data_IF_440187647751
#
_entry.id   IF_440187647751
#
_cell.length_a   1.000
_cell.length_b   1.000
_cell.length_c   1.000
_cell.angle_alpha   90.00
_cell.angle_beta   90.00
_cell.angle_gamma   90.00
#
_symmetry.space_group_name_H-M   'P 1'
#
loop_
_entity.id
_entity.type
_entity.pdbx_description
1 polymer ?
#
# COMPACT_ATOMS: atom_id res chain seq x y z
N UNK A 1 77.47 -57.00 36.83
CA UNK A 1 76.20 -57.48 37.61
C UNK A 1 75.51 -56.58 38.41
N UNK A 2 74.20 -56.94 37.73
CA UNK A 2 72.93 -56.23 38.44
C UNK A 2 72.50 -54.78 37.63
N UNK A 3 71.22 -55.09 36.50
CA UNK A 3 70.55 -54.02 36.42
C UNK A 3 69.77 -53.49 36.86
N UNK A 4 69.56 -52.39 36.88
CA UNK A 4 68.18 -51.68 37.33
C UNK A 4 67.11 -50.71 36.62
N UNK A 5 66.51 -50.89 35.48
CA UNK A 5 65.57 -50.60 34.63
C UNK A 5 64.81 -49.17 35.30
N UNK A 6 64.88 -48.16 35.13
CA UNK A 6 64.36 -47.09 35.37
C UNK A 6 63.34 -47.11 34.08
N UNK A 7 61.97 -47.46 34.44
CA UNK A 7 60.70 -46.91 33.72
C UNK A 7 60.57 -45.53 33.21
N UNK A 8 60.62 -44.82 32.32
CA UNK A 8 60.12 -43.56 32.08
C UNK A 8 58.33 -43.27 31.77
N UNK A 9 57.50 -43.23 33.23
CA UNK A 9 55.91 -43.25 32.58
C UNK A 9 56.14 -41.83 31.28
N UNK A 10 55.86 -41.71 30.12
CA UNK A 10 55.25 -40.53 29.34
C UNK A 10 53.88 -40.08 29.84
N UNK A 11 53.62 -39.26 30.28
CA UNK A 11 52.44 -38.71 30.49
C UNK A 11 51.59 -38.08 29.07
N UNK A 12 50.68 -38.52 28.55
CA UNK A 12 49.71 -38.30 27.58
C UNK A 12 49.19 -36.88 28.08
N UNK A 13 49.36 -36.18 27.46
CA UNK A 13 48.57 -34.71 27.39
C UNK A 13 47.43 -34.31 26.54
N UNK A 14 45.88 -34.70 26.62
CA UNK A 14 44.76 -34.66 25.88
C UNK A 14 44.69 -33.30 25.99
N UNK A 15 45.24 -32.28 24.69
CA UNK A 15 44.71 -31.05 24.28
C UNK A 15 43.35 -31.44 23.77
N UNK A 16 42.54 -30.76 24.28
CA UNK A 16 40.75 -30.49 23.65
C UNK A 16 40.71 -29.33 23.20
N UNK A 17 40.79 -29.41 21.93
CA UNK A 17 40.59 -28.54 20.83
C UNK A 17 38.65 -28.38 21.04
N UNK A 18 38.59 -27.17 21.84
CA UNK A 18 37.08 -26.64 21.88
C UNK A 18 36.66 -25.87 20.38
N UNK A 19 36.35 -26.91 19.61
CA UNK A 19 35.37 -25.72 18.42
C UNK A 19 34.58 -24.63 18.63
N UNK A 20 34.74 -23.49 18.83
CA UNK A 20 33.65 -22.90 19.64
C UNK A 20 32.85 -22.69 18.02
N UNK A 21 31.75 -23.25 17.46
CA UNK A 21 30.69 -23.47 16.70
C UNK A 21 30.40 -21.81 17.15
N UNK A 22 30.35 -20.86 15.93
CA UNK A 22 29.95 -19.76 16.00
C UNK A 22 28.17 -19.76 14.85
N UNK A 23 27.35 -20.38 15.95
CA UNK A 23 26.30 -19.94 15.35
C UNK A 23 25.70 -18.94 14.83
N UNK A 24 26.04 -18.73 13.71
CA UNK A 24 25.30 -17.13 12.64
C UNK A 24 23.95 -17.50 12.87
N UNK A 25 23.18 -17.02 14.10
CA UNK A 25 21.95 -17.16 14.06
C UNK A 25 21.42 -16.16 12.45
N UNK A 26 21.53 -16.52 11.62
CA UNK A 26 20.20 -15.67 10.69
C UNK A 26 19.21 -15.25 11.49
N UNK A 27 19.42 -13.45 11.62
CA UNK A 27 18.47 -13.13 11.79
C UNK A 27 17.38 -13.27 10.70
N UNK A 28 16.21 -14.07 11.07
CA UNK A 28 14.61 -14.12 10.19
C UNK A 28 14.41 -12.57 10.54
N UNK A 29 14.66 -12.40 8.36
CA UNK A 29 13.76 -10.96 8.95
C UNK A 29 12.67 -10.95 8.91
N UNK A 30 11.94 -10.23 10.01
CA UNK A 30 10.04 -10.00 9.95
C UNK A 30 10.03 -9.98 8.65
N UNK A 31 8.57 -10.67 8.35
CA UNK A 31 8.24 -10.52 7.09
C UNK A 31 7.61 -9.24 7.38
N UNK A 32 8.01 -7.88 6.78
CA UNK A 32 7.45 -6.65 6.67
C UNK A 32 5.81 -6.61 6.50
N UNK A 33 4.59 -6.57 7.21
CA UNK A 33 3.39 -6.36 7.18
C UNK A 33 3.07 -5.41 6.25
N UNK A 34 2.17 -5.87 5.74
CA UNK A 34 1.60 -5.15 4.68
C UNK A 34 1.57 -3.28 5.51
N UNK A 35 2.01 -2.61 4.62
CA UNK A 35 1.85 -0.65 5.14
C UNK A 35 0.21 -1.02 4.75
N UNK A 36 0.26 -0.01 5.79
CA UNK A 36 -1.41 0.93 6.12
C UNK A 36 -1.78 1.68 4.59
N UNK A 37 -3.14 1.85 4.70
CA UNK A 37 -3.65 2.23 3.32
C UNK A 37 -4.53 3.29 4.31
N UNK A 38 -4.53 4.52 3.54
CA UNK A 38 -5.47 5.30 3.53
C UNK A 38 -6.32 6.21 2.49
N UNK A 39 -7.73 6.34 2.56
CA UNK A 39 -8.30 6.80 1.75
C UNK A 39 -9.23 7.95 2.32
N UNK A 40 -10.10 8.56 1.19
CA UNK A 40 -10.61 9.71 1.87
C UNK A 40 -11.72 9.35 1.08
N UNK A 41 -12.90 9.55 1.44
CA UNK A 41 -14.52 8.99 1.16
C UNK A 41 -15.45 10.68 1.15
N UNK A 42 -15.28 11.21 -0.20
CA UNK A 42 -15.74 12.36 -0.38
C UNK A 42 -17.63 12.59 -0.04
N UNK A 43 -17.80 11.19 -0.29
CA UNK A 43 -19.65 11.66 -0.48
C UNK A 43 -19.92 11.24 1.12
N UNK A 44 -19.25 10.63 2.22
CA UNK A 44 -19.56 10.24 3.30
C UNK A 44 -18.44 11.55 4.04
N UNK A 45 -17.48 12.43 3.46
CA UNK A 45 -16.84 13.31 4.24
C UNK A 45 -15.97 12.88 5.77
N UNK A 46 -15.29 11.45 5.15
CA UNK A 46 -15.08 10.60 6.29
C UNK A 46 -13.06 10.58 5.62
N UNK A 47 -12.80 9.37 6.58
CA UNK A 47 -11.20 9.04 6.02
C UNK A 47 -11.33 7.46 6.39
N UNK A 48 -10.78 6.75 6.22
CA UNK A 48 -11.03 5.55 6.17
C UNK A 48 -9.57 4.73 5.93
N UNK A 49 -9.11 4.02 7.02
CA UNK A 49 -7.55 3.16 7.45
C UNK A 49 -8.09 2.13 7.17
N UNK A 50 -6.82 1.51 6.33
CA UNK A 50 -6.40 0.05 6.37
C UNK A 50 -5.31 -0.08 7.84
N UNK A 51 -4.79 -0.57 8.91
CA UNK A 51 -3.93 -0.90 9.65
C UNK A 51 -4.07 -2.22 10.64
N UNK A 52 -2.74 -2.73 10.69
CA UNK A 52 -2.47 -3.97 11.70
C UNK A 52 -3.75 -5.04 10.87
N UNK A 53 -3.88 -5.19 9.76
CA UNK A 53 -5.29 -6.24 9.31
C UNK A 53 -6.51 -5.65 10.09
N UNK A 54 -7.05 -4.39 10.22
CA UNK A 54 -8.52 -4.05 10.80
C UNK A 54 -8.55 -3.16 9.83
N UNK A 55 -9.88 -2.70 9.73
CA UNK A 55 -10.25 -1.18 9.01
C UNK A 55 -11.06 -0.72 9.63
N UNK A 56 -10.55 1.15 9.85
CA UNK A 56 -11.23 2.10 10.76
C UNK A 56 -12.17 3.15 9.57
N UNK A 57 -12.45 3.77 10.58
CA UNK A 57 -13.01 5.14 9.61
C UNK A 57 -13.15 6.29 10.86
N UNK A 58 -13.11 7.65 10.67
CA UNK A 58 -13.06 8.85 11.58
C UNK A 58 -13.86 9.89 10.76
N UNK A 59 -15.26 10.54 10.99
CA UNK A 59 -15.75 11.60 10.51
C UNK A 59 -15.13 12.85 11.07
N UNK A 60 -14.42 12.74 12.09
CA UNK A 60 -13.96 14.24 12.54
C UNK A 60 -12.41 14.60 12.16
N UNK A 61 -11.88 14.08 10.91
CA UNK A 61 -10.85 14.54 11.05
C UNK A 61 -9.48 13.72 11.46
N UNK A 62 -9.73 12.50 12.11
CA UNK A 62 -9.03 11.68 12.60
C UNK A 62 -8.99 11.67 14.14
N UNK A 63 -9.75 13.05 14.78
CA UNK A 63 -9.83 12.84 16.10
C UNK A 63 -10.00 11.29 16.70
N UNK A 64 -11.26 10.35 16.48
CA UNK A 64 -11.68 9.53 17.21
C UNK A 64 -11.75 8.62 15.60
N UNK A 65 -11.14 7.03 16.23
CA UNK A 65 -11.65 6.24 14.91
C UNK A 65 -12.71 5.30 15.54
N UNK A 66 -13.35 4.82 14.18
CA UNK A 66 -14.24 3.54 14.81
C UNK A 66 -14.01 2.16 13.68
N UNK A 67 -13.64 1.03 14.38
CA UNK A 67 -13.73 0.11 14.15
C UNK A 67 -14.86 -0.42 12.73
N UNK A 68 -14.57 -0.72 11.68
CA UNK A 68 -15.63 -1.39 10.46
C UNK A 68 -15.27 -3.02 10.99
N UNK A 69 -16.24 -3.13 11.15
CA UNK A 69 -16.25 -5.18 11.00
C UNK A 69 -15.82 -5.77 9.48
N UNK A 70 -14.87 -6.74 9.71
CA UNK A 70 -14.55 -7.50 8.89
C UNK A 70 -15.38 -8.48 8.37
N UNK A 71 -15.35 -8.84 6.93
CA UNK A 71 -16.21 -10.29 6.11
C UNK A 71 -15.49 -11.49 7.43
N UNK A 72 -16.96 -11.92 7.56
CA UNK A 72 -16.53 -13.50 8.70
C UNK A 72 -15.33 -14.69 7.64
N UNK A 73 -14.56 -14.85 8.46
CA UNK A 73 -13.51 -15.53 7.68
C UNK A 73 -11.81 -15.20 7.53
N UNK A 74 -11.95 -13.91 7.43
CA UNK A 74 -10.70 -13.15 7.16
C UNK A 74 -9.52 -13.06 7.99
N UNK A 75 -9.62 -13.89 9.35
CA UNK A 75 -8.60 -14.22 10.17
C UNK A 75 -7.38 -14.73 10.28
N UNK A 76 -7.35 -15.04 8.94
CA UNK A 76 -6.12 -15.30 8.23
C UNK A 76 -5.73 -14.81 7.21
N UNK A 77 -6.59 -13.72 6.27
CA UNK A 77 -6.38 -12.68 5.63
C UNK A 77 -5.47 -11.92 5.69
N UNK A 78 -4.47 -11.31 4.64
CA UNK A 78 -4.00 -10.44 4.57
C UNK A 78 -4.42 -8.74 4.01
N UNK A 79 -5.16 -7.73 5.13
CA UNK A 79 -6.15 -6.72 4.33
C UNK A 79 -4.43 -5.59 3.60
N UNK A 80 -4.54 -4.92 2.62
CA UNK A 80 -4.15 -4.22 1.57
C UNK A 80 -4.12 -3.04 1.84
N UNK A 81 -5.85 -3.01 0.88
CA UNK A 81 -6.33 -1.61 1.15
C UNK A 81 -7.41 -1.70 0.79
N UNK A 82 -7.77 -0.21 1.34
CA UNK A 82 -9.30 0.20 1.01
C UNK A 82 -9.84 1.04 -0.20
N UNK A 83 -10.65 0.83 -0.77
CA UNK A 83 -11.01 1.98 -2.14
C UNK A 83 -12.39 2.41 -1.42
N UNK A 84 -12.72 3.91 -2.22
CA UNK A 84 -14.04 4.40 -2.49
C UNK A 84 -14.26 4.86 -3.54
N UNK A 85 -15.37 4.76 -3.82
CA UNK A 85 -15.90 5.76 -5.31
C UNK A 85 -16.15 6.98 -4.77
N UNK A 86 -16.07 7.90 -5.68
CA UNK A 86 -16.70 9.43 -5.29
C UNK A 86 -18.15 9.74 -5.44
N UNK A 87 -19.23 8.27 -6.01
CA UNK A 87 -20.78 8.55 -6.81
C UNK A 87 -21.01 7.34 -6.07
N UNK A 88 -20.33 6.30 -5.47
CA UNK A 88 -21.72 5.21 -4.74
C UNK A 88 -21.64 5.60 -3.39
N UNK A 89 -22.78 6.72 -2.51
CA UNK A 89 -22.74 6.49 -0.62
C UNK A 89 -22.54 5.03 -0.23
N UNK A 90 -22.15 5.27 0.90
CA UNK A 90 -21.82 3.81 1.46
C UNK A 90 -21.16 2.84 0.61
N UNK A 91 -20.16 2.42 -0.60
CA UNK A 91 -19.96 1.35 -1.07
C UNK A 91 -18.47 1.99 -0.79
N UNK A 92 -17.91 0.68 0.18
CA UNK A 92 -16.71 0.37 0.28
C UNK A 92 -15.99 -1.14 -0.60
N UNK A 93 -15.23 -1.22 -1.05
CA UNK A 93 -13.91 -1.96 -1.31
C UNK A 93 -13.07 -2.13 -0.99
N UNK A 94 -12.68 -3.80 -0.30
CA UNK A 94 -11.67 -4.26 0.58
C UNK A 94 -11.07 -5.18 -0.61
N UNK A 95 -9.40 -4.87 -0.34
CA UNK A 95 -8.70 -6.20 -1.16
C UNK A 95 -7.11 -6.28 -0.46
N UNK A 96 -7.25 -7.98 -0.13
CA UNK A 96 -6.08 -8.99 0.37
C UNK A 96 -5.44 -9.85 -0.16
N UNK A 97 -4.02 -9.92 0.26
CA UNK A 97 -3.31 -11.35 -0.17
C UNK A 97 -4.53 -12.77 -0.44
N UNK A 98 -5.49 -12.90 0.56
CA UNK A 98 -5.93 -14.41 0.48
C UNK A 98 -7.72 -14.40 0.58
N UNK A 99 -7.83 -13.06 0.62
CA UNK A 99 -9.07 -12.67 0.13
C UNK A 99 -9.70 -11.77 -0.46
N UNK A 100 -8.82 -11.79 -1.66
CA UNK A 100 -9.42 -11.19 -2.74
C UNK A 100 -10.13 -9.97 -2.74
N UNK A 101 -10.84 -9.39 -3.34
CA UNK A 101 -12.05 -8.44 -3.74
C UNK A 101 -12.91 -8.51 -3.18
N UNK A 102 -13.47 -7.39 -1.71
CA UNK A 102 -14.33 -7.96 -1.04
C UNK A 102 -15.65 -6.36 -1.11
N UNK A 103 -16.63 -6.60 -1.30
CA UNK A 103 -17.73 -5.38 -1.20
C UNK A 103 -18.69 -4.96 -0.76
N UNK A 104 -18.50 -4.12 0.42
CA UNK A 104 -19.64 -3.72 1.27
C UNK A 104 -20.57 -2.33 0.22
N UNK A 105 -21.97 -2.06 0.40
CA UNK A 105 -23.37 -1.32 0.27
C UNK A 105 -23.48 -0.88 1.15
N UNK A 106 -23.49 -1.27 2.36
CA UNK A 106 -23.98 -0.76 3.83
C UNK A 106 -22.80 0.01 5.20
N UNK A 107 -21.98 0.50 4.60
CA UNK A 107 -20.40 0.91 5.62
C UNK A 107 -20.24 -0.43 6.07
N UNK A 108 -19.74 -1.37 5.57
CA UNK A 108 -19.20 -2.51 6.06
C UNK A 108 -19.90 -3.15 7.16
N UNK A 109 -21.55 -2.99 6.94
CA UNK A 109 -22.66 -3.71 7.66
C UNK A 109 -22.70 -4.94 7.00
N UNK A 110 -22.20 -5.74 5.87
CA UNK A 110 -22.52 -6.45 5.06
C UNK A 110 -21.31 -6.78 4.22
N UNK A 111 -20.10 -7.65 3.86
CA UNK A 111 -19.83 -8.12 2.65
C UNK A 111 -20.03 -8.63 1.86
N UNK A 112 -19.55 -9.00 0.13
CA UNK A 112 -19.86 -9.87 -0.42
C UNK A 112 -18.62 -9.82 -1.27
N UNK A 113 -18.01 -11.26 -1.51
CA UNK A 113 -17.29 -11.63 -2.06
C UNK A 113 -17.42 -11.87 -3.72
N UNK A 114 -16.59 -11.01 -4.32
CA UNK A 114 -15.96 -10.59 -5.62
C UNK A 114 -15.37 -11.40 -6.55
N UNK A 115 -14.69 -12.31 -6.35
CA UNK A 115 -13.71 -13.51 -6.43
C UNK A 115 -13.94 -14.18 -7.78
N UNK A 116 -15.30 -14.61 -7.62
CA UNK A 116 -15.61 -16.01 -8.38
C UNK A 116 -14.88 -16.11 -9.99
N UNK A 117 -14.94 -14.95 -10.60
CA UNK A 117 -13.74 -15.00 -12.13
C UNK A 117 -12.73 -14.40 -11.71
N UNK A 118 -11.89 -14.16 -10.81
CA UNK A 118 -10.34 -13.96 -10.24
C UNK A 118 -9.74 -15.53 -10.65
N UNK A 119 -8.46 -15.36 -11.24
CA UNK A 119 -7.96 -16.39 -11.32
C UNK A 119 -7.34 -16.87 -10.30
N UNK A 120 -7.10 -15.77 -9.11
CA UNK A 120 -6.40 -15.84 -7.67
C UNK A 120 -6.57 -15.08 -7.11
N UNK A 121 -6.84 -14.83 -5.15
CA UNK A 121 -6.92 -14.05 -4.51
C UNK A 121 -6.10 -13.09 -4.00
N UNK A 122 -4.83 -13.59 -4.46
CA UNK A 122 -3.36 -12.51 -4.02
C UNK A 122 -3.65 -11.35 -4.75
N UNK A 123 -4.65 -10.54 -3.96
CA UNK A 123 -4.83 -9.18 -4.30
C UNK A 123 -3.49 -8.56 -3.74
N UNK A 124 -2.82 -7.48 -4.26
CA UNK A 124 -1.50 -6.64 -4.09
C UNK A 124 -2.11 -5.39 -3.99
N UNK A 125 -3.09 -5.18 -5.02
CA UNK A 125 -3.95 -3.09 -5.31
C UNK A 125 -5.22 -3.31 -5.39
N UNK A 126 -5.61 -2.39 -5.44
CA UNK A 126 -6.97 -2.15 -5.39
C UNK A 126 -7.56 -0.79 -5.75
N UNK A 127 -7.94 -0.38 -7.42
CA UNK A 127 -8.49 0.99 -7.38
C UNK A 127 -9.89 1.07 -7.61
N UNK A 128 -10.84 1.69 -7.50
CA UNK A 128 -12.03 1.99 -7.78
C UNK A 128 -11.97 3.02 -8.52
N UNK A 129 -12.49 3.16 -10.01
CA UNK A 129 -13.19 4.25 -10.92
C UNK A 129 -13.79 5.34 -10.61
N UNK A 130 -13.13 6.59 -9.89
CA UNK A 130 -13.49 7.88 -9.21
C UNK A 130 -15.00 7.69 -9.80
N UNK A 131 -15.65 8.23 -10.97
CA UNK A 131 -16.81 8.65 -11.49
C UNK A 131 -17.78 7.59 -11.76
N UNK A 132 -17.03 5.70 -12.06
CA UNK A 132 -17.76 5.10 -12.19
C UNK A 132 -17.51 4.14 -11.27
N UNK A 133 -18.23 4.12 -10.43
CA UNK A 133 -18.41 3.33 -8.94
C UNK A 133 -18.47 1.77 -9.49
N UNK A 134 -19.17 1.05 -10.69
CA UNK A 134 -18.89 -0.19 -10.87
C UNK A 134 -17.98 -0.70 -11.17
N UNK A 135 -16.50 0.53 -12.29
CA UNK A 135 -15.48 0.01 -12.71
C UNK A 135 -14.23 0.22 -11.24
N UNK A 136 -14.00 -1.27 -11.26
CA UNK A 136 -12.76 -1.71 -10.51
C UNK A 136 -11.30 -2.04 -11.24
N UNK A 137 -9.88 -1.98 -10.59
CA UNK A 137 -9.15 -2.11 -11.08
C UNK A 137 -8.38 -2.80 -10.05
N UNK A 138 -7.84 -4.09 -10.19
CA UNK A 138 -7.44 -5.01 -9.36
C UNK A 138 -5.91 -5.69 -10.06
N UNK A 139 -4.93 -5.20 -9.24
CA UNK A 139 -3.79 -6.35 -9.30
C UNK A 139 -3.35 -7.51 -8.91
N UNK A 140 -3.03 -8.71 -9.09
CA UNK A 140 -3.38 -10.17 -8.95
C UNK A 140 -1.31 -10.33 -8.97
N UNK A 141 -1.23 -10.69 -7.62
CA UNK A 141 0.29 -11.51 -7.90
C UNK A 141 0.77 -12.08 -8.98
N UNK A 142 1.73 -11.92 -9.39
CA UNK A 142 2.25 -12.78 -10.61
C UNK A 142 1.25 -13.08 -12.06
N UNK A 143 0.33 -12.18 -12.06
CA UNK A 143 -0.63 -11.94 -12.92
C UNK A 143 -0.51 -10.87 -13.87
N UNK A 144 -0.79 -9.58 -12.92
CA UNK A 144 -1.13 -8.49 -13.90
C UNK A 144 -2.25 -7.88 -13.18
N UNK A 145 -2.67 -7.14 -13.80
CA UNK A 145 -3.79 -6.15 -14.08
C UNK A 145 -5.14 -6.41 -14.39
N UNK A 146 -6.14 -6.47 -13.85
CA UNK A 146 -7.65 -7.06 -14.16
C UNK A 146 -8.37 -5.63 -13.59
N UNK A 147 -9.94 -5.41 -14.78
CA UNK A 147 -10.95 -5.13 -14.62
C UNK A 147 -11.98 -5.52 -14.57
N UNK A 148 -13.22 -4.91 -13.92
CA UNK A 148 -14.47 -5.45 -13.60
C UNK A 148 -14.97 -4.12 -13.75
N UNK A 149 -16.27 -4.27 -15.17
CA UNK A 149 -16.83 -2.77 -15.11
C UNK A 149 -18.29 -3.36 -14.77
N UNK A 150 -18.28 -4.04 -13.55
CA UNK A 150 -20.20 -4.65 -13.02
C UNK A 150 -19.70 -4.70 -11.57
N UNK A 151 -18.99 -3.51 -11.19
CA UNK A 151 -18.62 -3.99 -9.52
C UNK A 151 -18.78 -5.01 -8.81
N UNK A 152 -17.73 -5.81 -10.30
CA UNK A 152 -16.64 -7.21 -9.30
C UNK A 152 -17.60 -8.25 -9.60
N UNK A 153 -18.98 -8.58 -10.69
CA UNK A 153 -19.61 -9.21 -10.96
C UNK A 153 -18.34 -10.34 -11.93
N UNK A 154 -18.07 -9.60 -12.78
CA UNK A 154 -16.94 -10.30 -14.06
C UNK A 154 -15.28 -9.58 -13.78
N UNK A 155 -14.62 -9.81 -14.30
CA UNK A 155 -13.23 -9.96 -14.47
C UNK A 155 -12.35 -10.12 -15.56
N UNK A 156 -12.02 -9.03 -16.21
CA UNK A 156 -11.10 -9.09 -17.64
C UNK A 156 -9.66 -8.80 -17.12
N UNK A 157 -8.85 -9.56 -17.49
CA UNK A 157 -7.21 -9.41 -17.30
C UNK A 157 -7.06 -8.19 -18.80
N UNK A 158 -6.52 -7.23 -18.28
CA UNK A 158 -6.26 -5.80 -19.17
C UNK A 158 -4.95 -6.22 -19.56
N UNK A 159 -3.86 -6.67 -18.46
CA UNK A 159 -2.35 -6.07 -18.78
C UNK A 159 -1.78 -7.13 -17.85
N UNK A 160 -0.60 -7.35 -18.00
CA UNK A 160 0.79 -8.01 -17.66
C UNK A 160 0.96 -6.99 -16.15
N UNK A 161 0.45 -6.03 -15.97
CA UNK A 161 1.28 -4.79 -15.39
C UNK A 161 2.81 -4.04 -16.17
N UNK A 162 3.32 -3.42 -15.60
CA UNK A 162 4.49 -2.49 -15.62
C UNK A 162 5.97 -3.69 -15.49
N UNK A 163 5.60 -4.67 -15.11
CA UNK A 163 6.84 -5.48 -14.87
C UNK A 163 7.82 -5.66 -13.75
N UNK A 164 7.05 -4.89 -12.87
CA UNK A 164 7.33 -4.68 -11.43
C UNK A 164 6.33 -4.92 -10.14
N UNK A 165 6.10 -5.34 -8.77
CA UNK A 165 5.34 -6.20 -8.15
C UNK A 165 4.70 -4.58 -7.86
N UNK A 166 3.59 -3.99 -8.18
CA UNK A 166 2.69 -3.37 -7.65
C UNK A 166 2.22 -3.78 -6.27
N UNK A 167 2.07 -2.30 -5.55
CA UNK A 167 1.41 -2.21 -3.95
C UNK A 167 0.83 -1.66 -3.72
N UNK A 168 0.73 -0.39 -4.62
CA UNK A 168 -0.59 0.70 -4.99
C UNK A 168 -1.27 0.94 -5.97
N UNK A 169 -2.49 0.58 -6.69
CA UNK A 169 -3.19 1.38 -7.66
C UNK A 169 -3.84 2.58 -7.31
N UNK A 170 -4.03 3.63 -7.98
CA UNK A 170 -4.94 5.05 -7.71
C UNK A 170 -5.38 5.79 -9.23
N UNK A 171 -6.78 5.47 -9.11
CA UNK A 171 -7.40 6.08 -10.14
C UNK A 171 -7.34 7.66 -10.20
N UNK A 172 -7.08 9.01 -11.20
CA UNK A 172 -7.02 9.84 -11.19
C UNK A 172 -8.21 10.04 -11.75
N UNK A 173 -8.88 11.80 -12.13
CA UNK A 173 -9.86 12.12 -12.74
C UNK A 173 -8.85 12.90 -13.97
N UNK A 174 -7.62 13.02 -14.07
CA UNK A 174 -6.29 13.25 -15.21
C UNK A 174 -7.49 13.54 -16.35
N UNK A 175 -7.20 14.46 -17.32
CA UNK A 175 -7.99 14.54 -18.70
C UNK A 175 -7.04 13.78 -19.99
N UNK A 176 -7.29 13.69 -20.79
CA UNK A 176 -6.58 13.52 -21.70
C UNK A 176 -6.53 11.69 -21.88
N UNK A 177 -6.97 11.18 -21.31
CA UNK A 177 -7.51 9.72 -21.58
C UNK A 177 -8.44 9.44 -22.51
N UNK A 178 -9.07 8.25 -22.69
CA UNK A 178 -9.27 7.77 -24.33
C UNK A 178 -10.97 7.73 -23.64
N UNK A 179 -11.27 7.95 -22.33
CA UNK A 179 -12.15 7.20 -21.65
C UNK A 179 -12.61 8.31 -20.17
N UNK A 180 -11.53 8.00 -19.28
CA UNK A 180 -12.42 8.94 -18.22
C UNK A 180 -10.76 9.25 -17.29
N UNK A 181 -9.93 8.80 -17.44
CA UNK A 181 -9.00 9.09 -15.89
C UNK A 181 -7.47 8.21 -16.46
N UNK A 182 -6.35 8.45 -15.65
CA UNK A 182 -5.48 7.60 -15.06
C UNK A 182 -5.51 6.87 -14.35
N UNK A 183 -4.44 5.59 -14.74
CA UNK A 183 -3.86 4.53 -13.46
C UNK A 183 -2.46 5.05 -12.79
N UNK A 184 -2.34 5.21 -11.95
CA UNK A 184 -1.28 5.27 -10.99
C UNK A 184 -0.79 3.80 -10.56
N UNK A 185 0.36 3.16 -10.86
CA UNK A 185 1.13 2.18 -9.98
C UNK A 185 1.84 2.66 -9.51
N UNK A 186 2.11 2.14 -8.21
CA UNK A 186 3.43 2.10 -7.46
C UNK A 186 4.03 1.11 -7.15
N UNK A 187 5.39 1.08 -7.54
CA UNK A 187 6.44 -0.16 -6.59
C UNK A 187 7.22 0.12 -6.03
N UNK A 188 8.01 -0.56 -5.18
CA UNK A 188 8.90 0.07 -4.55
C UNK A 188 10.11 1.13 -5.05
N UNK A 189 10.62 0.79 -6.83
CA UNK A 189 11.00 1.62 -6.72
C UNK A 189 10.36 3.32 -7.93
N UNK A 190 9.48 3.12 -7.87
CA UNK A 190 8.59 3.90 -9.08
C UNK A 190 7.24 4.14 -8.69
N UNK A 191 6.70 5.36 -9.66
CA UNK A 191 5.59 5.53 -9.84
C UNK A 191 5.50 5.32 -11.11
N UNK A 192 4.16 4.65 -11.73
CA UNK A 192 3.92 4.43 -13.20
C UNK A 192 2.52 4.63 -13.68
N UNK A 193 2.12 5.34 -14.81
CA UNK A 193 0.81 5.84 -14.90
C UNK A 193 0.69 4.90 -16.71
N UNK A 194 -0.44 4.97 -16.52
CA UNK A 194 -1.30 3.97 -17.65
C UNK A 194 -2.31 4.81 -17.97
N UNK A 195 -3.20 5.12 -18.96
CA UNK A 195 -4.17 5.98 -19.46
C UNK A 195 -5.45 4.09 -19.64
N UNK A 196 -6.37 4.86 -19.27
CA UNK A 196 -7.12 4.05 -19.44
C UNK A 196 -7.71 2.84 -20.39
N UNK A 197 -6.76 3.24 -21.47
CA UNK A 197 -7.05 1.92 -22.92
C UNK A 197 -5.95 0.77 -22.41
N UNK A 198 -5.11 1.57 -21.58
CA UNK A 198 -4.36 -0.08 -20.96
C UNK A 198 -3.31 0.26 -22.16
N UNK A 199 -3.19 0.83 -22.96
CA UNK A 199 -2.17 0.60 -23.93
C UNK A 199 -0.72 0.52 -24.01
N UNK A 200 -0.17 0.72 -22.38
CA UNK A 200 1.11 0.50 -22.05
C UNK A 200 1.06 1.54 -20.81
N UNK A 201 2.37 1.07 -20.02
CA UNK A 201 2.69 1.85 -18.59
C UNK A 201 4.02 2.56 -19.21
N UNK A 202 3.81 3.69 -18.54
CA UNK A 202 4.98 4.76 -19.03
C UNK A 202 5.83 5.25 -17.83
N UNK A 203 6.40 5.46 -17.85
CA UNK A 203 7.34 5.96 -16.63
C UNK A 203 6.69 7.78 -16.45
N UNK A 204 6.66 7.88 -14.99
CA UNK A 204 6.80 9.39 -14.82
C UNK A 204 7.98 9.84 -14.58
N UNK A 205 8.38 11.32 -14.28
CA UNK A 205 9.47 11.96 -14.14
C UNK A 205 10.30 11.25 -13.51
N UNK A 206 11.65 11.78 -13.34
CA UNK A 206 12.64 11.30 -12.57
C UNK A 206 11.95 11.42 -11.15
N UNK A 207 12.16 10.15 -10.33
CA UNK A 207 11.39 10.48 -9.12
C UNK A 207 13.24 9.56 -8.15
N UNK A 208 14.48 10.78 -7.89
CA UNK A 208 15.01 9.82 -7.01
C UNK A 208 15.25 9.49 -5.30
N UNK A 209 13.89 9.28 -4.76
CA UNK A 209 13.33 9.10 -3.57
C UNK A 209 13.45 8.01 -2.44
N UNK A 210 14.17 7.62 -3.16
CA UNK A 210 14.48 6.09 -2.50
C UNK A 210 13.29 4.96 -2.45
N UNK A 211 12.69 4.70 -2.03
CA UNK A 211 11.30 3.44 -2.09
C UNK A 211 10.33 4.37 -1.88
N UNK A 212 8.89 4.01 -2.74
CA UNK A 212 8.37 5.00 -3.34
C UNK A 212 6.88 3.96 -2.29
N UNK A 213 6.42 4.54 -1.41
CA UNK A 213 5.26 4.20 -0.65
C UNK A 213 4.00 4.06 -1.27
N UNK A 214 3.28 5.38 -1.24
CA UNK A 214 2.08 5.47 -1.92
C UNK A 214 2.09 7.08 -2.96
N UNK A 215 0.64 6.97 -3.70
CA UNK A 215 0.39 8.59 -4.57
C UNK A 215 -1.02 8.40 -4.15
N UNK A 216 -1.02 9.92 -3.86
CA UNK A 216 -2.54 10.73 -4.06
C UNK A 216 -2.58 11.87 -5.09
N UNK A 217 -3.37 12.18 -5.16
CA UNK A 217 -3.65 13.13 -6.40
C UNK A 217 -5.17 14.49 -5.49
N UNK A 218 -4.46 15.27 -5.88
CA UNK A 218 -5.58 16.63 -5.85
C UNK A 218 -6.83 16.19 -6.28
N UNK A 219 -7.82 16.20 -5.61
CA UNK A 219 -9.76 15.99 -6.29
C UNK A 219 -9.84 17.33 -7.26
N UNK A 220 -9.75 18.35 -6.42
CA UNK A 220 -10.21 19.54 -7.13
C UNK A 220 -9.05 20.09 -8.47
N UNK A 221 -7.81 19.71 -8.39
CA UNK A 221 -6.88 19.50 -9.38
C UNK A 221 -6.02 18.39 -9.62
N UNK A 222 -6.30 17.63 -10.28
CA UNK A 222 -5.96 16.27 -10.97
C UNK A 222 -4.44 16.56 -11.60
N UNK A 223 -4.09 17.60 -11.97
CA UNK A 223 -2.44 17.46 -12.35
C UNK A 223 -1.73 17.52 -10.65
N UNK A 224 -2.41 17.71 -9.85
CA UNK A 224 -1.37 18.00 -8.02
C UNK A 224 -1.21 17.07 -8.14
N UNK A 225 -0.53 15.91 -8.15
CA UNK A 225 -0.25 14.52 -7.46
C UNK A 225 0.92 14.33 -6.38
N UNK A 226 0.63 13.86 -5.61
CA UNK A 226 2.04 13.95 -4.03
C UNK A 226 2.38 12.53 -4.18
N UNK A 227 3.47 12.41 -3.72
CA UNK A 227 4.23 10.73 -3.87
C UNK A 227 4.91 10.40 -2.43
N UNK A 228 4.30 9.50 -1.72
CA UNK A 228 5.39 9.41 -0.34
C UNK A 228 6.46 8.62 -0.43
N UNK A 229 7.39 8.74 -0.12
CA UNK A 229 8.40 8.36 -0.71
C UNK A 229 9.45 8.09 1.09
N UNK A 230 10.87 7.46 1.43
CA UNK A 230 11.58 6.59 2.07
C UNK A 230 12.48 8.40 2.24
N UNK A 231 12.90 9.29 1.58
CA UNK A 231 13.00 10.64 1.08
C UNK A 231 12.05 12.07 1.73
N UNK A 232 10.78 11.65 1.94
CA UNK A 232 10.04 12.40 2.28
C UNK A 232 9.19 12.81 0.99
N UNK A 233 8.36 13.76 1.53
CA UNK A 233 7.14 13.84 0.10
C UNK A 233 7.48 14.66 -1.52
N UNK A 234 7.12 14.50 -2.30
CA UNK A 234 7.44 14.81 -3.40
C UNK A 234 5.90 15.48 -4.17
N UNK A 235 6.13 16.36 -4.81
CA UNK A 235 4.42 16.66 -5.31
C UNK A 235 4.74 16.80 -6.88
N UNK A 236 4.03 16.80 -7.73
CA UNK A 236 4.03 17.47 -9.46
C UNK A 236 3.23 18.08 -9.63
N UNK A 237 2.98 19.18 -10.25
CA UNK A 237 2.00 19.99 -10.89
C UNK A 237 1.43 19.91 -12.12
N UNK A 238 2.11 18.60 -12.78
CA UNK A 238 1.30 18.25 -14.74
C UNK A 238 1.76 16.76 -14.49
N UNK A 239 0.69 15.95 -13.32
CA UNK A 239 0.31 15.03 -13.42
C UNK A 239 1.36 13.50 -13.35
N UNK A 240 2.45 14.41 -12.54
CA UNK A 240 3.47 13.46 -12.74
C UNK A 240 4.63 13.18 -13.95
N UNK A 241 4.68 14.20 -14.66
CA UNK A 241 5.68 14.42 -15.80
C UNK A 241 7.22 14.88 -14.81
N UNK A 242 6.89 15.65 -14.32
CA UNK A 242 7.74 16.57 -13.15
C UNK A 242 7.74 16.35 -11.84
N UNK A 243 8.84 16.12 -11.07
CA UNK A 243 8.92 16.06 -9.52
C UNK A 243 9.39 17.40 -8.58
N UNK A 244 9.07 17.46 -7.72
CA UNK A 244 9.54 18.49 -6.61
C UNK A 244 9.58 17.85 -5.16
N UNK A 245 10.61 18.44 -4.72
CA UNK A 245 10.69 17.42 -3.23
C UNK A 245 9.99 18.99 -2.42
N UNK A 246 8.46 18.02 -1.64
CA UNK A 246 8.38 19.53 -0.89
C UNK A 246 9.33 19.31 0.23
N UNK A 247 9.44 21.34 0.59
CA UNK A 247 10.14 21.49 1.57
C UNK A 247 10.17 21.19 2.52
N UNK A 248 10.47 20.90 3.89
CA UNK A 248 10.07 20.90 5.29
C UNK A 248 10.99 19.30 5.76
N UNK A 249 10.71 19.69 6.95
CA UNK A 249 11.28 18.30 7.77
C UNK A 249 9.88 17.47 8.07
N UNK A 250 9.07 16.77 6.79
CA UNK A 250 7.86 16.16 6.86
C UNK A 250 8.12 14.61 7.24
N UNK A 251 7.72 14.21 8.05
CA UNK A 251 7.57 12.67 8.44
C UNK A 251 7.57 11.45 7.39
N UNK A 252 8.00 10.28 7.28
CA UNK A 252 8.06 9.38 6.70
C UNK A 252 6.70 9.15 6.41
N UNK A 253 6.13 9.19 5.73
CA UNK A 253 4.60 9.03 4.96
C UNK A 253 4.58 7.84 4.42
N UNK A 254 3.92 6.44 4.56
CA UNK A 254 4.11 5.10 3.90
C UNK A 254 2.27 5.13 3.39
N UNK A 255 1.47 6.16 3.81
CA UNK A 255 0.34 6.14 3.10
C UNK A 255 -0.42 7.14 2.67
N UNK A 256 -0.65 8.30 1.36
CA UNK A 256 -1.52 9.27 1.54
C UNK A 256 -3.22 9.30 1.12
N UNK A 257 -3.45 10.28 1.30
CA UNK A 257 -4.64 10.51 0.87
C UNK A 257 -5.15 11.98 0.83
N UNK A 258 -6.18 12.53 0.16
CA UNK A 258 -6.14 14.28 0.06
C UNK A 258 -7.70 14.37 0.10
N UNK A 259 -8.19 15.20 1.20
CA UNK A 259 -9.88 15.35 1.14
C UNK A 259 -10.01 16.43 0.06
N UNK A 260 -11.25 16.49 -0.09
CA UNK A 260 -11.78 17.54 -0.64
C UNK A 260 -11.54 19.48 -0.27
N UNK A 261 -11.07 19.76 0.89
CA UNK A 261 -10.48 20.59 0.85
C UNK A 261 -8.94 20.85 0.79
N UNK A 262 -8.27 20.54 -0.09
CA UNK A 262 -6.67 19.84 -0.06
C UNK A 262 -6.07 19.58 0.91
N UNK A 263 -7.15 19.55 1.80
CA UNK A 263 -5.97 19.17 3.16
C UNK A 263 -5.30 17.80 2.88
N UNK A 264 -4.10 17.32 2.98
CA UNK A 264 -3.24 16.09 3.02
C UNK A 264 -3.12 15.58 4.42
N UNK A 265 -3.52 14.24 4.14
CA UNK A 265 -3.74 12.62 5.27
C UNK A 265 -2.81 12.29 4.80
N UNK A 266 -1.81 11.30 5.78
CA UNK A 266 -0.74 10.94 5.87
C UNK A 266 -0.78 9.80 6.99
N UNK A 267 -0.48 8.50 6.72
CA UNK A 267 0.12 7.48 7.68
C UNK A 267 1.54 7.28 7.82
N UNK A 268 2.17 7.08 8.68
CA UNK A 268 3.52 6.81 9.17
C UNK A 268 3.39 5.51 9.05
N UNK A 269 4.91 4.63 9.41
CA UNK A 269 4.46 3.27 9.47
C UNK A 269 4.26 2.42 10.90
N UNK A 270 4.00 3.36 12.07
CA UNK A 270 3.12 2.81 13.16
C UNK A 270 1.85 3.28 12.53
N UNK A 271 1.58 3.93 11.28
CA UNK A 271 0.15 3.86 11.97
C UNK A 271 -0.78 5.27 11.92
N UNK A 272 0.14 5.96 12.90
CA UNK A 272 0.16 7.69 13.21
C UNK A 272 -0.48 8.12 11.82
N UNK A 273 -1.85 9.08 12.40
CA UNK A 273 -2.18 10.19 11.38
C UNK A 273 -1.90 11.40 11.86
N UNK A 274 -1.10 11.79 10.54
CA UNK A 274 -0.86 13.15 10.55
C UNK A 274 -1.73 13.92 9.24
N UNK A 275 -2.12 14.90 9.77
CA UNK A 275 -2.21 16.39 8.69
C UNK A 275 -1.42 17.59 8.14
N UNK A 276 -1.64 17.75 6.82
CA UNK A 276 -0.84 18.62 6.50
C UNK A 276 -2.55 20.02 5.27
N UNK A 277 -2.26 20.71 5.99
CA UNK A 277 -3.32 22.18 5.53
C UNK A 277 -2.77 23.12 4.56
N UNK A 278 -1.20 22.99 4.38
CA UNK A 278 -0.45 24.15 3.54
C UNK A 278 0.16 23.14 2.31
N UNK A 279 -0.21 21.91 1.79
CA UNK A 279 0.49 21.30 0.72
C UNK A 279 2.17 20.16 1.26
N UNK A 280 1.76 20.10 2.15
CA UNK A 280 2.81 18.55 3.15
C UNK A 280 3.96 19.80 3.51
N UNK A 281 3.91 21.24 3.45
CA UNK A 281 5.09 21.90 4.10
C UNK A 281 5.08 21.65 6.05
N UNK A 282 4.11 21.60 6.37
CA UNK A 282 3.75 21.37 7.88
C UNK A 282 3.12 20.40 7.88
N UNK A 283 3.12 19.74 9.25
CA UNK A 283 3.10 18.52 9.75
C UNK A 283 2.21 18.80 11.02
N UNK A 284 0.95 18.28 11.25
CA UNK A 284 0.65 17.92 13.11
C UNK A 284 0.34 16.32 13.21
N UNK A 285 0.30 15.85 13.41
CA UNK A 285 0.57 14.45 14.59
C UNK A 285 -0.94 14.62 15.18
N UNK A 286 -2.09 13.74 14.77
CA UNK A 286 -3.12 13.64 15.26
C UNK A 286 -3.23 12.83 16.56
N UNK A 287 -3.88 12.95 17.28
CA UNK A 287 -3.83 11.85 18.29
C UNK A 287 -4.64 10.53 18.02
N UNK A 288 -3.72 9.33 18.53
CA UNK A 288 -4.65 7.65 18.51
C UNK A 288 -5.30 7.48 19.02
N UNK A 289 -6.29 7.29 18.68
CA UNK A 289 -8.03 7.15 19.70
C UNK A 289 -7.56 5.93 20.56
#
# INVERSE_FOLDING_TARGET
MKNISRRFFRALSLASLLTASLGIAAVAGAAEGALPSLSYDQTGKRLLKVDSNQLYQTTNGGEAWQEIPLPEGMKDGQLVTISVPATAEQALYIAGSSIGVQRSTDNGGTWQNLNEDLPRQAITALAVHRHQAETLYAVIADEGLYRSEDAGATWKKMDSGPGQPIHRLVHSDMEGSMQTGWLYAVSDDAVRLSMDCFCGWRPTGELDAGRVYDVAYDLDDPERVYVATEQGLWRSDNGGQEWQRVKGDGPELVALTLSSEETLYGLDREGELMRSEDQGQTWKTLPDA
#
